data_IF_755785873499
#
_entry.id   IF_755785873499
#
_cell.length_a   1.000
_cell.length_b   1.000
_cell.length_c   1.000
_cell.angle_alpha   90.00
_cell.angle_beta   90.00
_cell.angle_gamma   90.00
#
_symmetry.space_group_name_H-M   'P 1'
#
loop_
_entity.id
_entity.type
_entity.pdbx_description
1 polymer ?
#
# COMPACT_ATOMS: atom_id res chain seq x y z
N UNK A 1 -15.71 -4.49 -72.01
CA UNK A 1 -16.82 -4.95 -70.88
C UNK A 1 -16.21 -5.85 -69.80
N UNK A 2 -15.41 -4.97 -68.99
CA UNK A 2 -14.47 -6.07 -68.06
C UNK A 2 -13.93 -4.90 -66.49
N UNK A 3 -14.42 -3.96 -66.50
CA UNK A 3 -13.74 -3.28 -65.60
C UNK A 3 -14.63 -3.25 -64.26
N UNK A 4 -16.13 -3.22 -64.23
CA UNK A 4 -17.09 -3.38 -62.78
C UNK A 4 -16.69 -4.46 -61.66
N UNK A 5 -15.17 -5.69 -62.44
CA UNK A 5 -15.40 -6.68 -61.41
C UNK A 5 -14.11 -6.77 -60.57
N UNK A 6 -13.26 -5.67 -61.04
CA UNK A 6 -12.38 -5.72 -60.37
C UNK A 6 -12.36 -4.54 -58.59
N UNK A 7 -13.27 -4.00 -58.98
CA UNK A 7 -13.92 -2.84 -58.20
C UNK A 7 -13.99 -3.35 -57.00
N UNK A 8 -14.87 -4.47 -56.92
CA UNK A 8 -15.04 -5.24 -55.82
C UNK A 8 -14.53 -5.96 -54.61
N UNK A 9 -13.17 -6.60 -55.47
CA UNK A 9 -12.43 -7.41 -54.51
C UNK A 9 -11.31 -6.70 -53.86
N UNK A 10 -11.15 -5.35 -54.18
CA UNK A 10 -10.49 -3.91 -53.72
C UNK A 10 -11.56 -3.56 -52.30
N UNK A 11 -12.87 -3.66 -52.43
CA UNK A 11 -13.51 -3.17 -51.46
C UNK A 11 -13.73 -3.99 -50.38
N UNK A 12 -13.73 -5.57 -50.47
CA UNK A 12 -13.51 -6.57 -49.31
C UNK A 12 -12.05 -6.01 -48.52
N UNK A 13 -10.99 -6.13 -49.54
CA UNK A 13 -9.88 -6.19 -48.67
C UNK A 13 -9.98 -4.93 -47.62
N UNK A 14 -10.47 -3.42 -47.96
CA UNK A 14 -10.65 -2.20 -47.57
C UNK A 14 -11.67 -2.75 -45.91
N UNK A 15 -12.16 -3.20 -46.02
CA UNK A 15 -13.28 -3.56 -45.31
C UNK A 15 -12.99 -4.70 -44.22
N UNK A 16 -12.37 -5.53 -44.71
CA UNK A 16 -11.16 -6.42 -43.85
C UNK A 16 -10.06 -5.73 -42.82
N UNK A 17 -9.62 -5.01 -43.62
CA UNK A 17 -8.47 -3.99 -43.15
C UNK A 17 -8.86 -3.18 -41.93
N UNK A 18 -10.00 -2.87 -42.22
CA UNK A 18 -10.84 -1.60 -41.07
C UNK A 18 -11.05 -2.08 -40.11
N UNK A 19 -11.88 -3.60 -40.43
CA UNK A 19 -12.16 -4.51 -39.60
C UNK A 19 -11.31 -4.80 -37.85
N UNK A 20 -10.24 -5.10 -38.87
CA UNK A 20 -8.95 -5.74 -37.98
C UNK A 20 -8.25 -4.46 -37.47
N UNK A 21 -8.58 -3.45 -37.90
CA UNK A 21 -8.14 -2.39 -37.21
C UNK A 21 -8.99 -1.40 -36.21
N UNK A 22 -10.00 -1.53 -36.60
CA UNK A 22 -11.07 -1.34 -35.21
C UNK A 22 -11.42 -2.55 -34.12
N UNK A 23 -11.09 -3.83 -34.47
CA UNK A 23 -10.67 -5.12 -33.46
C UNK A 23 -9.28 -4.87 -32.73
N UNK A 24 -8.34 -4.54 -33.63
CA UNK A 24 -7.36 -4.01 -32.55
C UNK A 24 -7.08 -2.76 -32.60
N UNK A 25 -7.73 -2.07 -32.58
CA UNK A 25 -8.12 -0.17 -31.32
C UNK A 25 -8.88 -1.19 -30.16
N UNK A 26 -9.89 -2.05 -30.70
CA UNK A 26 -10.47 -2.12 -29.35
C UNK A 26 -9.68 -3.44 -28.12
N UNK A 27 -9.32 -4.27 -28.84
CA UNK A 27 -8.43 -5.06 -28.02
C UNK A 27 -6.83 -4.69 -27.76
N UNK A 28 -6.47 -3.47 -28.38
CA UNK A 28 -5.21 -2.88 -28.03
C UNK A 28 -5.63 -1.52 -26.96
N UNK A 29 -4.55 -0.58 -26.73
CA UNK A 29 -3.33 -0.92 -25.63
C UNK A 29 -3.96 -0.57 -24.18
N UNK A 30 -5.42 -0.51 -24.04
CA UNK A 30 -5.98 0.42 -22.85
C UNK A 30 -5.65 -0.66 -22.22
N UNK A 31 -5.87 -1.86 -21.78
CA UNK A 31 -5.60 -3.11 -21.18
C UNK A 31 -4.49 -3.21 -19.87
N UNK A 32 -3.25 -3.18 -20.75
CA UNK A 32 -2.17 -3.34 -19.45
C UNK A 32 -2.13 -2.59 -18.74
N UNK A 33 -2.21 -0.84 -19.20
CA UNK A 33 -2.23 0.67 -18.06
C UNK A 33 -3.29 0.54 -16.91
N UNK A 34 -4.70 -0.10 -17.72
CA UNK A 34 -5.49 -0.27 -16.66
C UNK A 34 -5.55 -1.30 -15.70
N UNK A 35 -4.97 -2.30 -15.88
CA UNK A 35 -5.10 -3.69 -15.19
C UNK A 35 -3.42 -3.23 -13.85
N UNK A 36 -2.43 -2.29 -14.98
CA UNK A 36 -1.35 -1.63 -13.50
C UNK A 36 -2.18 -1.02 -12.64
N UNK A 37 -2.94 0.14 -13.48
CA UNK A 37 -3.80 0.94 -12.11
C UNK A 37 -4.18 0.44 -10.97
N UNK A 38 -5.41 -0.69 -11.60
CA UNK A 38 -5.92 -1.14 -10.50
C UNK A 38 -5.02 -2.94 -9.74
N UNK A 39 -4.34 -2.88 -9.89
CA UNK A 39 -3.07 -4.10 -9.56
C UNK A 39 -2.65 -3.18 -8.40
N UNK A 40 -1.95 -1.84 -8.83
CA UNK A 40 -1.22 -0.76 -7.19
C UNK A 40 -2.44 -0.45 -6.30
N UNK A 41 -3.61 -0.38 -7.12
CA UNK A 41 -5.01 0.19 -6.30
C UNK A 41 -4.83 -0.74 -5.10
N UNK A 42 -5.54 -2.20 -5.89
CA UNK A 42 -5.58 -3.17 -4.59
C UNK A 42 -3.93 -3.26 -3.76
N UNK A 43 -3.19 -3.54 -4.24
CA UNK A 43 -2.26 -3.68 -3.39
C UNK A 43 -1.92 -2.53 -2.24
N UNK A 44 -1.91 -1.42 -2.69
CA UNK A 44 -1.98 -0.49 -1.55
C UNK A 44 -3.04 -0.59 -0.70
N UNK A 45 -4.17 -0.91 -0.93
CA UNK A 45 -5.62 -1.17 0.32
C UNK A 45 -5.01 -2.10 0.69
N UNK A 46 -4.72 -3.53 0.03
CA UNK A 46 -4.03 -4.60 1.06
C UNK A 46 -3.19 -4.64 2.13
N UNK A 47 -1.86 -3.96 1.31
CA UNK A 47 -0.79 -3.70 2.40
C UNK A 47 -1.10 -2.41 3.42
N UNK A 48 -1.72 -1.72 2.97
CA UNK A 48 -2.16 -0.45 4.00
C UNK A 48 -3.35 -1.27 5.19
N UNK A 49 -3.62 -2.26 4.84
CA UNK A 49 -4.81 -3.13 6.03
C UNK A 49 -4.46 -3.79 6.82
N UNK A 50 -3.25 -4.40 6.18
CA UNK A 50 -2.09 -5.47 6.93
C UNK A 50 -1.43 -4.25 7.49
N UNK A 51 -0.61 -3.26 7.55
CA UNK A 51 -0.16 -2.72 8.69
C UNK A 51 -1.00 -2.29 9.69
N UNK A 52 -2.35 -1.85 9.21
CA UNK A 52 -3.39 -1.44 10.54
C UNK A 52 -3.65 -2.31 11.43
N UNK A 53 -3.22 -3.63 10.47
CA UNK A 53 -3.95 -4.97 11.55
C UNK A 53 -2.29 -5.08 12.26
N UNK A 54 -1.39 -5.60 11.85
CA UNK A 54 -0.29 -5.52 12.66
C UNK A 54 -0.03 -4.06 13.54
N UNK A 55 -0.26 -3.40 13.86
CA UNK A 55 -0.28 -2.10 14.77
C UNK A 55 -1.48 -2.52 15.57
N UNK A 56 -2.32 -2.44 15.67
CA UNK A 56 -3.55 -3.18 16.00
C UNK A 56 -3.23 -4.93 17.10
N UNK A 57 -2.47 -5.44 16.53
CA UNK A 57 -2.11 -6.76 17.13
C UNK A 57 -1.23 -6.32 18.28
N UNK A 58 -0.19 -5.06 17.70
CA UNK A 58 0.93 -4.79 18.54
C UNK A 58 0.13 -3.90 19.61
N UNK A 59 -1.37 -3.06 19.39
CA UNK A 59 -1.63 -2.30 20.36
C UNK A 59 -2.47 -3.59 21.72
N UNK A 60 -3.00 -4.42 20.73
CA UNK A 60 -3.56 -5.44 21.65
C UNK A 60 -2.60 -6.53 22.82
N UNK A 61 -1.11 -6.39 22.18
CA UNK A 61 -0.29 -7.08 23.11
C UNK A 61 0.30 -6.17 24.16
N UNK A 62 -0.24 -4.75 24.17
CA UNK A 62 -0.08 -2.91 25.05
C UNK A 62 -1.51 -3.40 26.17
N UNK A 63 -2.45 -4.22 26.38
CA UNK A 63 -3.26 -3.98 26.65
C UNK A 63 -3.49 -5.80 27.88
N UNK A 64 -3.62 -5.15 29.13
CA UNK A 64 -3.62 -6.47 30.18
C UNK A 64 -5.08 -7.37 30.19
N UNK A 65 -5.86 -6.61 28.64
CA UNK A 65 -7.26 -7.98 28.42
C UNK A 65 -6.76 -9.65 28.21
N UNK A 66 -8.40 -9.87 28.94
CA UNK A 66 -7.69 -11.62 28.49
C UNK A 66 -7.91 -12.51 27.67
N UNK A 67 -8.77 -11.46 26.52
CA UNK A 67 -8.60 -11.85 25.42
C UNK A 67 -6.91 -11.40 24.44
N UNK A 68 -6.24 -12.70 23.93
CA UNK A 68 -5.12 -11.88 23.22
C UNK A 68 -5.63 -11.34 22.26
N UNK A 69 -4.97 -10.63 21.25
CA UNK A 69 -4.84 -9.85 19.57
C UNK A 69 -4.64 -11.10 19.05
N UNK A 70 -5.54 -11.49 17.75
CA UNK A 70 -5.09 -12.62 16.79
C UNK A 70 -4.27 -12.11 15.73
N UNK A 71 -2.61 -12.37 15.72
CA UNK A 71 -2.46 -11.85 14.47
C UNK A 71 -2.53 -11.61 13.33
N UNK A 72 -2.46 -10.99 12.22
CA UNK A 72 -2.86 -10.74 11.20
C UNK A 72 -2.60 -11.24 9.99
N UNK A 73 -2.45 -12.91 10.39
CA UNK A 73 -2.59 -13.47 9.16
C UNK A 73 -3.00 -13.89 8.10
N UNK A 74 -4.33 -13.27 7.61
CA UNK A 74 -5.18 -13.46 6.44
C UNK A 74 -4.91 -12.07 5.99
N UNK A 75 -4.57 -10.67 6.63
CA UNK A 75 -3.97 -9.57 6.18
C UNK A 75 -2.55 -10.03 5.39
N UNK A 76 -1.73 -9.96 5.90
CA UNK A 76 -0.47 -10.83 5.57
C UNK A 76 -0.76 -11.32 4.51
N UNK A 77 -1.06 -12.28 4.37
CA UNK A 77 -1.58 -13.31 3.26
C UNK A 77 -2.73 -12.18 2.28
N UNK A 78 -3.11 -12.24 1.98
CA UNK A 78 -3.56 -11.32 1.11
C UNK A 78 -2.77 -9.95 0.77
N UNK A 79 -2.29 -8.88 0.95
CA UNK A 79 -1.23 -8.56 1.14
C UNK A 79 -0.09 -9.03 -0.18
N UNK A 80 0.19 -10.12 0.26
CA UNK A 80 1.55 -10.76 0.14
C UNK A 80 0.85 -11.02 -1.61
N UNK A 81 -0.48 -11.84 -1.55
CA UNK A 81 -0.97 -12.17 -2.93
C UNK A 81 -1.14 -10.92 -3.66
N UNK A 82 -1.72 -9.94 -3.10
CA UNK A 82 -2.09 -8.39 -4.16
C UNK A 82 -0.52 -7.46 -4.83
N UNK A 83 0.46 -7.94 -3.67
CA UNK A 83 1.62 -7.82 -4.30
C UNK A 83 2.55 -8.79 -5.57
N UNK A 84 2.12 -9.78 -5.76
CA UNK A 84 2.34 -11.00 -6.51
C UNK A 84 1.43 -10.47 -7.72
N UNK A 85 0.03 -10.15 -7.90
CA UNK A 85 -0.73 -9.86 -8.39
C UNK A 85 0.02 -8.25 -9.27
N UNK A 86 0.27 -7.48 -8.98
CA UNK A 86 1.29 -6.58 -9.13
C UNK A 86 2.13 -6.78 -9.87
N UNK A 87 3.32 -7.38 -9.68
CA UNK A 87 4.75 -8.03 -10.08
C UNK A 87 4.19 -8.69 -11.43
N UNK A 88 3.14 -9.49 -11.32
CA UNK A 88 2.70 -9.66 -12.82
C UNK A 88 1.72 -8.60 -14.06
N UNK A 89 1.17 -7.79 -12.92
CA UNK A 89 1.02 -6.57 -14.08
C UNK A 89 2.14 -6.05 -14.45
N UNK A 90 3.00 -5.57 -13.82
CA UNK A 90 4.17 -5.00 -13.53
C UNK A 90 5.31 -5.45 -14.87
N UNK A 91 5.16 -6.66 -14.94
CA UNK A 91 5.70 -7.53 -16.04
C UNK A 91 5.25 -7.47 -17.11
N UNK A 92 3.75 -7.72 -17.06
CA UNK A 92 2.91 -7.40 -18.44
C UNK A 92 3.16 -5.98 -18.87
N UNK A 93 2.69 -4.95 -18.20
CA UNK A 93 2.79 -3.78 -18.67
C UNK A 93 4.56 -3.60 -19.16
N UNK A 94 5.48 -4.08 -18.87
CA UNK A 94 6.99 -4.08 -19.50
C UNK A 94 7.27 -4.39 -20.38
N UNK A 95 6.34 -5.64 -20.91
CA UNK A 95 6.18 -6.30 -22.14
C UNK A 95 5.82 -5.97 -23.14
N UNK A 96 4.68 -4.98 -22.78
CA UNK A 96 3.95 -3.85 -23.84
C UNK A 96 4.75 -2.85 -24.54
N UNK A 97 4.47 -3.23 -26.04
CA UNK A 97 5.16 -1.92 -27.08
C UNK A 97 4.61 -0.98 -27.33
N UNK A 98 5.06 0.15 -26.90
CA UNK A 98 4.36 1.22 -27.19
C UNK A 98 4.89 2.83 -25.96
N UNK A 99 4.52 3.82 -26.55
CA UNK A 99 4.42 4.87 -25.20
C UNK A 99 3.60 4.49 -24.39
N UNK A 100 4.53 4.47 -22.97
CA UNK A 100 3.75 4.62 -21.88
C UNK A 100 3.11 5.71 -21.44
N UNK A 101 1.89 6.01 -21.00
CA UNK A 101 1.04 7.16 -20.75
C UNK A 101 1.87 7.68 -19.19
N UNK A 102 2.46 6.68 -18.29
CA UNK A 102 2.90 7.60 -16.90
C UNK A 102 4.85 6.91 -17.54
N UNK A 103 5.73 7.81 -16.74
CA UNK A 103 6.98 7.47 -16.94
C UNK A 103 7.61 6.36 -16.30
N UNK A 104 8.23 5.85 -16.67
CA UNK A 104 8.60 4.13 -15.98
C UNK A 104 8.99 4.75 -14.44
N UNK A 105 9.74 5.81 -14.10
CA UNK A 105 10.68 6.04 -13.24
C UNK A 105 9.57 6.27 -12.01
N UNK A 106 8.25 6.97 -12.39
CA UNK A 106 6.76 7.10 -11.36
C UNK A 106 6.16 6.01 -11.24
N UNK A 107 6.11 4.66 -12.30
CA UNK A 107 5.43 3.89 -11.96
C UNK A 107 6.33 2.73 -10.95
N UNK A 108 7.84 2.64 -11.54
CA UNK A 108 8.16 2.22 -10.68
C UNK A 108 8.51 2.50 -8.86
N UNK A 109 8.39 3.61 -8.82
CA UNK A 109 8.13 4.34 -7.59
C UNK A 109 6.97 4.51 -7.05
N UNK A 110 5.99 3.98 -7.59
CA UNK A 110 4.86 3.38 -7.15
C UNK A 110 4.49 1.99 -6.77
N UNK A 111 4.98 0.86 -7.70
CA UNK A 111 6.02 -0.20 -7.36
C UNK A 111 6.52 -0.31 -5.78
N UNK A 112 7.53 0.57 -5.88
CA UNK A 112 8.72 0.06 -4.59
C UNK A 112 7.71 0.64 -3.44
N UNK A 113 7.01 1.63 -3.89
CA UNK A 113 6.10 2.03 -2.44
C UNK A 113 5.27 0.84 -1.90
N UNK A 114 4.72 0.41 -2.65
CA UNK A 114 4.00 -1.35 -2.24
C UNK A 114 4.81 -2.38 -1.12
N UNK A 115 6.01 -2.51 -1.76
CA UNK A 115 7.28 -2.78 -1.12
C UNK A 115 7.56 -2.92 0.38
N UNK A 116 7.84 -1.14 0.53
CA UNK A 116 8.04 -0.21 1.43
C UNK A 116 6.95 -0.49 2.29
N UNK A 117 5.83 -0.27 2.17
CA UNK A 117 4.95 -0.07 3.09
C UNK A 117 4.35 -1.79 3.90
N UNK A 118 4.31 -2.49 2.70
CA UNK A 118 4.80 -4.36 3.58
C UNK A 118 5.93 -4.08 4.14
N UNK A 119 7.46 -3.84 4.30
CA UNK A 119 7.75 -4.25 4.85
C UNK A 119 8.14 -3.05 6.02
N UNK A 120 7.20 -2.27 6.35
CA UNK A 120 6.82 -1.68 7.71
C UNK A 120 6.03 -2.28 8.13
N UNK A 121 4.79 -2.90 8.18
CA UNK A 121 3.84 -3.58 8.51
C UNK A 121 4.58 -5.53 8.92
N UNK A 122 5.72 -5.50 8.38
CA UNK A 122 6.31 -7.20 8.68
C UNK A 122 7.31 -7.01 10.27
N UNK A 123 7.90 -5.28 10.16
CA UNK A 123 8.83 -5.20 11.02
C UNK A 123 7.68 -4.69 12.04
N UNK A 124 6.88 -4.42 12.28
CA UNK A 124 5.83 -4.38 13.61
C UNK A 124 5.56 -5.72 14.03
N UNK A 125 4.95 -6.67 12.63
CA UNK A 125 4.60 -7.66 13.36
C UNK A 125 5.70 -8.39 14.07
N UNK A 126 6.51 -8.24 13.34
CA UNK A 126 7.91 -9.03 13.61
C UNK A 126 8.06 -8.90 14.99
N UNK A 127 8.50 -7.41 15.17
CA UNK A 127 8.45 -7.02 16.22
C UNK A 127 7.39 -7.69 17.77
N UNK A 128 6.76 -7.69 17.95
CA UNK A 128 5.54 -8.11 18.74
C UNK A 128 5.18 -9.32 18.55
N UNK A 129 5.57 -10.75 17.80
CA UNK A 129 5.75 -11.83 17.26
C UNK A 129 6.52 -12.74 18.54
N UNK A 130 7.87 -11.68 18.55
CA UNK A 130 9.07 -12.43 19.20
C UNK A 130 8.67 -11.96 20.58
N UNK A 131 8.10 -11.25 21.13
CA UNK A 131 7.90 -10.73 22.29
C UNK A 131 6.99 -11.94 23.27
N UNK A 132 7.95 -12.80 23.89
CA UNK A 132 7.56 -13.75 24.80
C UNK A 132 6.55 -13.42 25.48
N UNK A 133 6.21 -14.59 26.50
CA UNK A 133 4.75 -14.16 27.54
C UNK A 133 5.19 -12.67 28.77
N UNK A 134 5.63 -11.81 28.26
CA UNK A 134 5.74 -10.78 28.98
C UNK A 134 4.62 -10.28 29.74
N UNK A 135 4.56 -9.78 31.17
CA UNK A 135 3.69 -8.87 31.67
C UNK A 135 3.05 -7.90 30.87
N UNK A 136 1.83 -8.43 30.57
CA UNK A 136 1.00 -7.28 29.87
C UNK A 136 0.42 -5.82 30.36
N UNK A 137 1.76 -4.91 30.48
CA UNK A 137 1.76 -3.86 30.86
C UNK A 137 0.84 -2.78 30.13
N UNK A 138 -0.41 -2.46 31.33
CA UNK A 138 -1.22 -1.84 30.57
C UNK A 138 -0.86 -0.06 30.01
N UNK A 139 -0.70 0.23 28.80
CA UNK A 139 -0.52 1.51 28.19
C UNK A 139 -1.57 2.17 27.13
N UNK A 140 -2.39 2.11 28.07
CA UNK A 140 -3.64 2.57 27.18
C UNK A 140 -3.47 4.16 26.07
N UNK A 141 -2.32 5.07 26.52
CA UNK A 141 -2.62 6.35 26.22
C UNK A 141 -1.53 6.22 24.79
N UNK A 142 -0.49 5.56 25.10
CA UNK A 142 0.84 5.14 23.81
C UNK A 142 -0.05 4.06 23.28
N UNK A 143 -1.05 3.30 23.24
CA UNK A 143 -1.78 2.21 22.00
C UNK A 143 -2.53 3.18 21.53
N UNK A 144 -3.08 4.05 22.11
CA UNK A 144 -4.05 5.20 21.33
C UNK A 144 -3.32 6.28 20.15
N UNK A 145 -2.54 6.57 20.68
CA UNK A 145 -1.62 7.24 19.72
C UNK A 145 -1.06 6.48 18.46
N UNK A 146 -0.47 5.11 18.96
CA UNK A 146 -0.24 4.31 17.62
C UNK A 146 -1.47 3.68 16.61
N UNK A 147 -2.74 3.43 17.14
CA UNK A 147 -3.88 3.13 16.80
C UNK A 147 -4.52 4.36 15.82
N UNK A 148 -4.33 5.90 16.63
CA UNK A 148 -4.62 6.94 15.51
C UNK A 148 -3.17 7.13 14.57
N UNK A 149 -1.98 6.84 14.27
CA UNK A 149 -1.33 7.37 13.22
C UNK A 149 -1.28 6.60 12.45
N UNK A 150 -1.43 5.32 12.55
CA UNK A 150 -2.10 3.70 11.82
C UNK A 150 -3.53 3.80 11.02
N UNK A 151 -4.19 4.60 11.55
CA UNK A 151 -5.88 4.89 10.92
C UNK A 151 -5.33 5.94 9.72
N UNK A 152 -4.52 7.43 10.05
CA UNK A 152 -3.89 8.12 9.22
C UNK A 152 -3.74 7.83 7.86
N UNK A 153 -2.60 7.30 8.36
CA UNK A 153 -1.50 6.04 7.71
C UNK A 153 -2.08 5.34 6.14
N UNK A 154 -3.14 4.28 6.91
CA UNK A 154 -4.44 3.72 6.22
C UNK A 154 -5.26 4.57 5.87
N UNK A 155 -5.82 5.49 5.68
CA UNK A 155 -6.68 6.34 5.20
C UNK A 155 -5.99 7.29 4.06
N UNK A 156 -4.59 7.89 3.90
CA UNK A 156 -4.19 8.16 3.15
C UNK A 156 -3.94 6.89 1.91
N UNK A 157 -3.42 5.93 2.42
CA UNK A 157 -3.48 5.00 1.08
C UNK A 157 -4.67 4.37 0.36
N UNK A 158 -5.57 4.36 1.54
CA UNK A 158 -6.87 4.29 0.37
C UNK A 158 -6.98 5.25 -0.47
N UNK A 159 -7.28 6.64 0.10
CA UNK A 159 -7.28 8.07 -0.85
C UNK A 159 -6.12 7.64 -2.18
N UNK A 160 -5.28 7.33 -1.89
CA UNK A 160 -3.88 6.87 -3.37
C UNK A 160 -4.96 5.54 -3.87
N UNK A 161 -5.17 4.49 -3.36
CA UNK A 161 -5.95 3.62 -4.52
C UNK A 161 -6.81 4.46 -4.83
N UNK A 162 -7.53 5.02 -4.83
CA UNK A 162 -8.74 5.55 -5.18
C UNK A 162 -8.30 6.45 -6.69
N UNK A 163 -7.43 7.24 -6.11
CA UNK A 163 -6.55 8.24 -7.00
C UNK A 163 -5.91 7.16 -8.53
N UNK A 164 -5.49 6.27 -7.98
CA UNK A 164 -4.94 5.26 -8.98
C UNK A 164 -5.63 4.87 -10.14
N UNK A 165 -7.17 4.57 -9.70
CA UNK A 165 -7.92 3.88 -10.29
C UNK A 165 -8.97 5.22 -11.27
N UNK A 166 -8.82 6.80 -10.84
CA UNK A 166 -8.69 7.90 -11.50
C UNK A 166 -10.68 8.15 -11.25
N UNK A 167 -10.48 8.05 -10.18
CA UNK A 167 -11.97 8.30 -9.20
C UNK A 167 -11.58 9.65 -8.56
N UNK A 168 -10.54 9.51 -7.68
CA UNK A 168 -9.82 11.32 -7.19
C UNK A 168 -8.60 11.62 -7.38
N UNK A 169 -8.06 12.81 -7.23
CA UNK A 169 -7.28 13.79 -7.08
C UNK A 169 -6.26 12.89 -6.41
N UNK A 170 -4.78 12.80 -6.73
CA UNK A 170 -3.65 11.89 -5.59
C UNK A 170 -3.76 13.07 -4.34
N UNK A 171 -3.79 12.67 -2.83
CA UNK A 171 -4.06 12.98 -1.33
C UNK A 171 -2.91 13.69 -1.45
N UNK A 172 -3.20 15.03 -0.63
CA UNK A 172 -1.45 15.59 0.14
C UNK A 172 -0.68 14.54 0.99
N UNK A 173 0.43 14.62 0.98
CA UNK A 173 0.78 13.83 1.98
C UNK A 173 0.70 14.32 3.96
N UNK A 174 0.73 13.66 4.65
CA UNK A 174 0.25 13.72 6.05
C UNK A 174 1.51 14.73 6.39
N UNK A 175 1.57 15.81 7.34
CA UNK A 175 2.65 16.42 7.89
C UNK A 175 2.89 15.23 8.90
N UNK A 176 3.96 15.26 9.30
CA UNK A 176 4.37 14.81 10.31
C UNK A 176 4.55 15.37 11.79
N UNK A 177 3.77 14.40 12.64
CA UNK A 177 2.90 15.22 13.87
C UNK A 177 3.99 15.39 14.87
N UNK A 178 5.36 15.96 15.14
CA UNK A 178 5.96 16.25 16.06
C UNK A 178 5.69 16.26 17.72
N UNK A 179 3.93 16.80 17.69
CA UNK A 179 3.73 16.70 18.90
C UNK A 179 3.10 15.13 19.31
N UNK A 180 2.53 14.27 17.92
CA UNK A 180 2.16 13.20 18.37
C UNK A 180 3.52 12.73 19.17
N UNK A 181 4.51 12.03 18.16
CA UNK A 181 6.03 11.76 18.71
C UNK A 181 6.72 11.91 19.86
N UNK A 182 6.57 13.49 20.35
CA UNK A 182 6.78 13.71 21.82
C UNK A 182 5.43 13.26 23.01
N UNK A 183 4.55 13.11 21.99
CA UNK A 183 3.18 12.22 23.39
C UNK A 183 4.03 11.07 23.50
N UNK A 184 4.24 10.10 22.40
CA UNK A 184 4.46 8.53 22.87
C UNK A 184 5.56 8.73 23.39
N UNK A 185 6.97 9.48 23.38
CA UNK A 185 8.33 9.28 24.08
C UNK A 185 7.72 9.95 25.29
N UNK A 186 7.09 10.87 25.86
CA UNK A 186 6.81 11.10 27.11
C UNK A 186 5.81 10.17 27.54
N UNK A 187 4.98 9.82 27.17
CA UNK A 187 4.22 8.41 27.73
C UNK A 187 5.14 7.18 28.22
N UNK A 188 5.84 7.19 26.54
CA UNK A 188 6.72 5.69 27.20
C UNK A 188 7.88 5.70 28.67
N UNK A 189 8.59 7.50 28.19
CA UNK A 189 9.32 7.72 29.63
C UNK A 189 8.46 7.23 31.17
N UNK A 190 7.34 7.96 31.71
CA UNK A 190 6.73 8.03 32.48
C UNK A 190 6.37 6.44 32.57
N UNK A 191 5.98 5.47 31.94
CA UNK A 191 5.71 4.02 31.93
C UNK A 191 6.58 3.53 32.76
N UNK A 192 7.86 3.72 32.04
CA UNK A 192 9.48 3.07 32.47
C UNK A 192 9.81 3.71 33.90
N UNK A 193 9.81 4.93 33.83
CA UNK A 193 9.70 5.49 35.73
C UNK A 193 8.99 4.75 36.44
N UNK A 194 7.80 4.48 36.71
CA UNK A 194 6.40 4.30 37.22
C UNK A 194 7.19 2.76 37.56
N UNK A 195 7.27 1.92 36.71
CA UNK A 195 7.24 0.44 36.66
C UNK A 195 8.93 -0.39 36.95
N UNK A 196 9.97 0.65 37.48
CA UNK A 196 11.06 0.29 37.77
C UNK A 196 12.20 -0.73 36.68
N UNK A 197 11.79 -0.34 35.30
CA UNK A 197 12.59 -0.98 34.17
C UNK A 197 12.38 -2.07 33.69
N UNK A 198 11.34 -2.85 34.67
CA UNK A 198 11.11 -4.21 34.25
C UNK A 198 10.66 -4.69 32.70
N UNK A 199 10.13 -3.47 32.33
CA UNK A 199 9.47 -3.35 30.91
C UNK A 199 9.86 -2.07 29.40
N UNK A 200 11.37 -2.23 29.56
CA UNK A 200 12.18 -1.74 28.78
C UNK A 200 11.71 -2.04 27.44
N UNK A 201 11.93 -3.40 27.32
CA UNK A 201 11.53 -4.25 25.94
C UNK A 201 10.54 -3.95 25.12
N UNK A 202 9.37 -3.88 25.89
CA UNK A 202 8.08 -3.71 25.67
C UNK A 202 7.85 -1.98 24.68
N UNK A 203 8.37 -1.13 26.22
CA UNK A 203 8.89 0.41 25.65
C UNK A 203 9.56 0.56 24.27
N UNK A 204 10.89 0.04 24.31
CA UNK A 204 11.40 0.07 22.71
C UNK A 204 10.62 -0.43 21.71
N UNK A 205 9.86 -1.23 21.83
CA UNK A 205 8.85 -1.93 21.04
C UNK A 205 8.05 -0.99 20.84
N UNK A 206 7.14 -0.24 21.02
CA UNK A 206 6.50 1.08 20.94
C UNK A 206 6.74 2.14 20.74
N UNK A 207 8.25 2.56 20.52
CA UNK A 207 8.94 3.57 19.81
C UNK A 207 9.11 2.78 18.52
N UNK A 208 9.59 1.82 18.56
CA UNK A 208 9.98 1.04 16.76
C UNK A 208 8.39 1.10 16.00
N UNK A 209 7.26 0.63 16.85
CA UNK A 209 6.39 0.81 16.04
C UNK A 209 6.06 2.10 15.14
N UNK A 210 6.09 3.17 16.78
CA UNK A 210 5.75 4.59 15.66
C UNK A 210 6.69 5.22 14.82
N UNK A 211 8.15 4.58 14.51
CA UNK A 211 8.78 5.16 13.74
C UNK A 211 8.68 3.90 12.29
N UNK A 212 8.24 2.69 12.91
CA UNK A 212 7.59 1.96 11.63
C UNK A 212 6.57 2.64 10.91
N UNK A 213 5.36 3.34 11.36
CA UNK A 213 4.42 3.98 11.12
C UNK A 213 4.92 5.18 10.04
N UNK A 214 5.72 5.76 10.92
CA UNK A 214 6.54 7.01 10.40
C UNK A 214 7.52 7.03 9.29
N UNK A 215 7.65 6.03 8.70
CA UNK A 215 8.52 5.23 7.67
C UNK A 215 7.25 4.88 6.30
N UNK A 216 6.63 4.34 6.51
CA UNK A 216 5.48 4.25 6.08
C UNK A 216 4.77 5.63 5.55
N UNK A 217 4.57 6.73 6.63
CA UNK A 217 4.18 8.34 6.15
C UNK A 217 5.09 8.62 5.12
N UNK A 218 6.54 8.50 5.50
CA UNK A 218 7.74 9.12 4.77
C UNK A 218 7.89 8.66 3.25
N UNK A 219 7.18 8.05 2.64
CA UNK A 219 6.57 7.50 1.11
C UNK A 219 5.70 8.26 0.69
N UNK A 220 5.10 9.01 1.02
CA UNK A 220 3.68 9.57 1.04
C UNK A 220 4.21 10.75 -0.14
N UNK A 221 5.18 11.74 0.23
CA UNK A 221 5.44 12.54 -0.86
C UNK A 221 5.52 12.35 -2.12
N UNK A 222 6.61 11.05 -2.11
CA UNK A 222 7.16 10.44 -3.47
C UNK A 222 6.17 10.30 -4.38
N UNK A 223 5.65 9.42 -3.55
CA UNK A 223 3.78 8.43 -4.32
C UNK A 223 2.99 9.23 -4.75
N UNK A 224 2.81 10.66 -3.80
CA UNK A 224 2.02 11.29 -4.75
C UNK A 224 2.75 12.16 -5.80
N UNK A 225 3.25 12.25 -5.92
CA UNK A 225 4.20 13.00 -7.20
C UNK A 225 4.38 11.92 -7.78
N UNK A 226 4.23 10.63 -8.18
CA UNK A 226 4.19 9.58 -9.00
C UNK A 226 2.89 9.89 -9.54
N UNK A 227 2.15 9.92 -8.79
CA UNK A 227 0.48 9.72 -9.20
C UNK A 227 -0.16 11.03 -9.57
N UNK A 228 0.53 11.97 -9.62
CA UNK A 228 -0.13 13.27 -10.88
C UNK A 228 1.22 13.36 -12.09
N UNK A 229 1.17 12.02 -12.44
CA UNK A 229 1.80 12.41 -14.05
C UNK A 229 1.29 11.71 -14.76
#
# INVERSE_FOLDING_TARGET
MGWKLSLIRVEDIGLGCAVSLVVGLFFWPRGASAAMGKALAEAYEESSAYLKAAVTFAAGRCSASAAGPSTPVAEAGQAAAAARRLDDAFRSYLAERGAKPVPLAEMTTLVTGVVGLRLAADAVLALWERAGAERRADRTAARGELLAGAEGVSQWFAALAASLEGDRPAPEPLPHDDAAERRLAETVRQDLETRGGENTAAAVRVIWTGDHLDAARRLQPALAAAART
#
